data_IF_778131037485
#
_entry.id   IF_778131037485
#
_cell.length_a   1.000
_cell.length_b   1.000
_cell.length_c   1.000
_cell.angle_alpha   90.00
_cell.angle_beta   90.00
_cell.angle_gamma   90.00
#
_symmetry.space_group_name_H-M   'P 1'
#
loop_
_entity.id
_entity.type
_entity.pdbx_description
1 polymer ?
#
# COMPACT_ATOMS: atom_id res chain seq x y z
N UNK A 1 1.00 17.35 -13.61
CA UNK A 1 1.82 17.17 -12.88
C UNK A 1 0.70 17.16 -11.71
N UNK A 2 0.70 15.91 -10.92
CA UNK A 2 -0.24 15.71 -9.49
C UNK A 2 0.28 16.00 -8.48
N UNK A 3 -0.46 15.79 -7.69
CA UNK A 3 -0.12 16.33 -6.10
C UNK A 3 -0.30 15.25 -5.52
N UNK A 4 0.28 14.35 -4.96
CA UNK A 4 0.57 12.79 -4.49
C UNK A 4 0.55 12.77 -2.54
N UNK A 5 -0.15 12.46 -1.93
CA UNK A 5 -0.48 11.98 -1.07
C UNK A 5 0.87 10.39 -0.63
N UNK A 6 1.76 10.34 0.00
CA UNK A 6 2.44 9.45 0.57
C UNK A 6 2.72 8.94 1.79
N UNK A 7 1.82 7.82 1.56
CA UNK A 7 1.76 7.47 3.53
C UNK A 7 2.98 6.22 3.43
N UNK A 8 3.69 6.29 4.66
CA UNK A 8 4.51 5.71 4.81
C UNK A 8 6.12 5.97 3.92
N UNK A 9 6.35 7.03 3.65
CA UNK A 9 7.42 7.93 2.77
C UNK A 9 9.14 7.49 3.32
N UNK A 10 8.81 7.19 4.73
CA UNK A 10 10.22 6.95 5.51
C UNK A 10 10.68 5.49 5.34
N UNK A 11 9.64 4.31 5.02
CA UNK A 11 10.00 3.38 4.81
C UNK A 11 10.62 2.68 3.59
N UNK A 12 11.06 1.25 3.59
CA UNK A 12 12.06 0.89 2.36
C UNK A 12 11.03 1.04 1.19
N UNK A 13 9.94 0.92 1.57
CA UNK A 13 8.55 0.39 -0.02
C UNK A 13 8.53 2.01 -0.48
N UNK A 14 8.42 3.04 1.17
CA UNK A 14 7.70 4.50 0.25
C UNK A 14 8.97 4.95 -0.28
N UNK A 15 10.56 5.06 -0.26
CA UNK A 15 11.23 5.12 -0.38
C UNK A 15 11.53 4.70 -1.90
N UNK A 16 11.00 3.40 -2.46
CA UNK A 16 10.97 3.15 -3.48
C UNK A 16 9.74 3.26 -4.70
N UNK A 17 8.68 3.78 -4.22
CA UNK A 17 7.74 4.86 -4.29
C UNK A 17 8.03 5.69 -4.47
N UNK A 18 8.68 6.41 -3.85
CA UNK A 18 9.26 7.94 -4.17
C UNK A 18 10.27 8.22 -5.27
N UNK A 19 11.00 6.96 -6.00
CA UNK A 19 11.58 7.09 -7.03
C UNK A 19 10.75 7.08 -8.69
N UNK A 20 9.40 6.29 -7.98
CA UNK A 20 8.52 6.64 -9.73
C UNK A 20 7.75 8.02 -9.60
N UNK A 21 7.50 8.27 -8.46
CA UNK A 21 6.72 9.51 -7.98
C UNK A 21 7.40 11.41 -8.33
N UNK A 22 8.79 11.45 -8.55
CA UNK A 22 9.81 12.42 -8.79
C UNK A 22 9.09 13.50 -9.23
N UNK A 23 8.42 13.55 -10.56
CA UNK A 23 7.66 14.43 -11.54
C UNK A 23 6.87 14.79 -10.66
N UNK A 24 6.34 14.54 -9.09
CA UNK A 24 5.07 14.80 -8.59
C UNK A 24 5.11 15.81 -7.43
N UNK A 25 4.22 16.70 -6.68
CA UNK A 25 4.25 16.76 -5.65
C UNK A 25 3.73 15.80 -4.67
N UNK A 26 5.01 15.70 -4.18
CA UNK A 26 4.52 14.48 -3.10
C UNK A 26 4.60 15.42 -1.96
N UNK A 27 3.28 14.78 -0.88
CA UNK A 27 2.99 15.01 0.25
C UNK A 27 3.02 13.84 1.42
N UNK A 28 4.37 14.21 1.77
CA UNK A 28 4.39 12.35 2.78
C UNK A 28 3.61 12.76 3.73
N UNK A 29 2.94 11.59 4.15
CA UNK A 29 2.38 11.03 5.61
C UNK A 29 3.05 9.78 6.47
N UNK A 30 2.87 9.90 7.57
CA UNK A 30 3.42 8.58 8.52
C UNK A 30 2.80 8.34 9.92
N UNK A 31 3.09 7.28 10.53
CA UNK A 31 2.49 7.41 11.84
C UNK A 31 3.48 8.30 12.80
N UNK A 32 5.06 8.76 12.73
CA UNK A 32 5.90 8.99 13.40
C UNK A 32 6.95 9.99 12.37
N UNK A 33 7.82 10.68 12.68
CA UNK A 33 8.99 10.94 11.81
C UNK A 33 9.02 12.44 11.30
N UNK A 34 9.97 12.23 10.47
CA UNK A 34 10.01 13.89 9.71
C UNK A 34 9.47 13.73 8.29
N UNK A 35 7.56 13.86 8.29
CA UNK A 35 7.36 13.86 7.01
C UNK A 35 5.93 15.17 7.62
N UNK A 36 5.21 15.49 6.40
CA UNK A 36 4.49 16.35 6.35
C UNK A 36 3.51 16.41 7.45
N UNK A 37 2.72 15.41 7.32
CA UNK A 37 1.57 14.60 8.11
C UNK A 37 1.55 13.77 8.71
N UNK A 38 1.21 13.84 9.92
CA UNK A 38 0.92 12.41 10.81
C UNK A 38 -0.38 11.78 10.33
N UNK A 39 -0.63 11.00 10.21
CA UNK A 39 -1.38 9.74 10.14
C UNK A 39 -1.41 8.41 10.69
N UNK A 40 -2.62 8.31 11.55
CA UNK A 40 -2.53 6.26 12.21
C UNK A 40 -3.70 6.18 10.91
N UNK A 41 -3.13 5.03 10.33
CA UNK A 41 -4.08 4.42 9.25
C UNK A 41 -5.17 3.39 9.72
N UNK A 42 -4.91 3.10 11.04
CA UNK A 42 -6.12 2.02 11.74
C UNK A 42 -6.84 3.39 12.52
N UNK A 43 -7.22 4.66 12.62
CA UNK A 43 -7.92 5.72 12.96
C UNK A 43 -8.54 6.12 11.66
N UNK A 44 -9.93 6.33 11.52
CA UNK A 44 -10.90 6.77 10.60
C UNK A 44 -10.68 8.53 10.46
N UNK A 45 -11.04 8.59 11.96
CA UNK A 45 -10.62 9.76 12.75
C UNK A 45 -9.61 10.46 11.76
N UNK A 46 -8.03 10.04 12.16
CA UNK A 46 -7.14 10.33 11.63
C UNK A 46 -6.74 10.53 10.18
N UNK A 47 -7.46 9.41 10.01
CA UNK A 47 -7.24 9.69 8.26
C UNK A 47 -8.49 10.70 7.78
N UNK A 48 -9.44 11.15 7.84
CA UNK A 48 -10.34 12.13 8.00
C UNK A 48 -9.36 13.45 8.36
N UNK A 49 -9.13 13.89 8.96
CA UNK A 49 -7.97 14.49 9.55
C UNK A 49 -6.94 15.04 8.70
N UNK A 50 -6.43 13.51 8.17
CA UNK A 50 -5.29 13.69 7.08
C UNK A 50 -5.80 14.38 5.43
N UNK A 51 -6.92 13.66 5.13
CA UNK A 51 -7.57 14.72 3.84
C UNK A 51 -7.90 16.23 4.16
N UNK A 52 -8.43 16.28 5.13
CA UNK A 52 -8.84 17.80 5.46
C UNK A 52 -7.24 18.72 5.77
N UNK A 53 -6.60 18.56 5.94
CA UNK A 53 -5.52 19.23 6.33
C UNK A 53 -4.56 19.65 4.86
N UNK A 54 -4.70 18.07 4.34
CA UNK A 54 -4.26 18.01 2.59
C UNK A 54 -5.02 19.24 2.14
N UNK A 55 -6.38 19.11 1.99
CA UNK A 55 -6.99 19.68 1.19
C UNK A 55 -6.71 19.25 -0.77
N UNK A 56 -6.42 19.64 -1.48
CA UNK A 56 -6.02 19.41 -2.77
C UNK A 56 -5.50 18.25 -3.30
N UNK A 57 -5.78 16.91 -3.77
CA UNK A 57 -5.00 16.00 -3.95
C UNK A 57 -5.60 15.22 -5.04
N UNK A 58 -4.36 14.79 -6.03
CA UNK A 58 -5.19 13.80 -6.95
C UNK A 58 -4.95 12.25 -7.18
N UNK A 59 -3.80 12.03 -6.27
CA UNK A 59 -3.25 10.69 -5.62
C UNK A 59 -3.39 10.47 -4.44
N UNK A 60 -3.54 9.40 -3.98
CA UNK A 60 -2.75 8.60 -2.45
C UNK A 60 -2.16 6.73 -2.95
N UNK A 61 -0.97 6.94 -2.24
CA UNK A 61 -0.30 5.93 -2.82
C UNK A 61 -0.03 5.62 -1.35
N UNK A 62 -0.60 4.26 -0.77
CA UNK A 62 0.04 3.19 0.10
C UNK A 62 1.11 2.83 0.54
N UNK A 63 1.95 2.84 1.12
CA UNK A 63 2.88 1.59 1.44
C UNK A 63 3.30 1.80 2.92
N UNK A 64 2.47 1.34 3.70
CA UNK A 64 2.38 0.85 4.99
C UNK A 64 1.31 -0.14 5.07
N UNK A 65 1.35 -1.12 6.26
CA UNK A 65 0.26 -2.19 6.41
C UNK A 65 1.27 -2.66 7.56
N UNK A 66 0.78 -3.19 8.54
CA UNK A 66 1.60 -4.11 9.53
C UNK A 66 0.73 -5.10 9.61
N UNK A 67 1.84 -6.15 9.71
CA UNK A 67 1.64 -7.46 9.48
C UNK A 67 2.53 -8.20 10.71
N UNK A 68 1.67 -8.89 11.68
CA UNK A 68 2.01 -9.82 12.88
C UNK A 68 2.84 -11.50 11.84
N UNK A 69 3.57 -12.37 12.39
CA UNK A 69 4.22 -13.39 12.00
C UNK A 69 4.37 -14.35 12.77
N UNK A 70 3.88 -15.52 12.89
CA UNK A 70 3.57 -16.52 13.70
C UNK A 70 2.96 -17.93 12.66
N UNK A 71 3.38 -19.04 13.25
CA UNK A 71 2.76 -20.13 12.84
C UNK A 71 1.07 -20.12 12.80
N UNK A 72 0.45 -20.85 12.00
CA UNK A 72 -1.17 -21.00 11.82
C UNK A 72 -1.47 -21.86 13.25
N UNK A 73 -0.92 -22.53 14.00
CA UNK A 73 -1.35 -23.56 15.36
C UNK A 73 -0.92 -21.87 16.57
N UNK A 74 -0.26 -21.37 16.22
CA UNK A 74 0.47 -20.19 17.55
C UNK A 74 -0.30 -19.05 17.46
N UNK A 75 -1.07 -18.39 16.50
CA UNK A 75 -1.53 -17.02 15.43
C UNK A 75 -2.70 -16.92 16.58
N UNK A 76 -2.39 -15.92 17.55
CA UNK A 76 -3.52 -15.64 18.31
C UNK A 76 -4.67 -14.49 17.51
N UNK A 77 -5.67 -14.70 18.01
CA UNK A 77 -6.63 -13.44 17.47
C UNK A 77 -6.01 -12.33 17.64
N UNK A 78 -5.76 -11.87 19.06
CA UNK A 78 -4.76 -10.35 18.83
C UNK A 78 -4.01 -10.13 17.75
N UNK A 79 -3.07 -11.06 17.19
CA UNK A 79 -2.15 -10.83 16.53
C UNK A 79 -2.71 -10.77 14.95
N UNK A 80 -3.82 -11.63 14.71
CA UNK A 80 -4.85 -11.62 13.67
C UNK A 80 -5.34 -9.84 13.00
N UNK A 81 -6.18 -9.42 14.63
CA UNK A 81 -6.70 -8.34 14.77
C UNK A 81 -5.89 -6.85 14.35
N UNK A 82 -4.47 -7.52 14.93
CA UNK A 82 -3.31 -6.14 14.42
C UNK A 82 -3.14 -6.01 13.13
N UNK A 83 -3.00 -7.16 12.26
CA UNK A 83 -3.01 -7.48 10.95
C UNK A 83 -4.03 -7.18 9.86
N UNK A 84 -4.97 -7.34 10.43
CA UNK A 84 -6.50 -7.16 10.10
C UNK A 84 -6.72 -5.27 10.00
N UNK A 85 -6.65 -5.19 10.87
CA UNK A 85 -6.54 -3.67 11.18
C UNK A 85 -5.84 -2.81 10.69
N UNK A 86 -4.80 -2.72 10.56
CA UNK A 86 -3.65 -2.27 9.96
C UNK A 86 -3.40 -2.29 8.45
N UNK A 87 -3.13 -3.73 8.02
CA UNK A 87 -2.86 -4.16 6.67
C UNK A 87 -4.08 -4.55 5.60
N UNK A 88 -4.97 -4.85 6.07
CA UNK A 88 -6.54 -4.48 5.26
C UNK A 88 -6.92 -3.56 5.63
N UNK A 89 -7.87 -3.46 6.86
CA UNK A 89 -8.66 -2.28 7.06
C UNK A 89 -8.41 -1.14 6.81
N UNK A 90 -7.02 -0.29 7.49
CA UNK A 90 -6.27 1.08 7.19
C UNK A 90 -5.99 1.15 5.92
N UNK A 91 -6.20 0.63 4.80
CA UNK A 91 -5.60 0.51 3.29
C UNK A 91 -7.11 0.97 2.65
N UNK A 92 -8.11 0.21 3.13
CA UNK A 92 -9.47 -0.17 2.64
C UNK A 92 -9.82 1.19 3.04
N UNK A 93 -9.91 1.68 4.54
CA UNK A 93 -10.54 2.85 4.84
C UNK A 93 -9.68 3.91 4.33
N UNK A 94 -8.43 4.30 4.10
CA UNK A 94 -8.02 5.19 2.97
C UNK A 94 -8.40 5.07 1.88
N UNK A 95 -9.13 4.30 0.96
CA UNK A 95 -9.96 4.55 0.09
C UNK A 95 -11.72 4.92 0.22
N UNK A 96 -12.46 4.08 1.11
CA UNK A 96 -13.48 4.47 1.90
C UNK A 96 -13.67 5.64 1.63
N UNK A 97 -12.93 6.47 2.84
CA UNK A 97 -12.71 7.69 3.33
C UNK A 97 -12.51 8.75 2.31
N UNK A 98 -11.13 8.60 1.43
CA UNK A 98 -10.63 9.20 0.56
C UNK A 98 -11.63 9.32 -0.43
N UNK A 99 -12.34 8.85 -0.96
CA UNK A 99 -13.43 9.13 -1.91
C UNK A 99 -14.31 10.10 -2.15
N UNK A 100 -13.97 10.62 -1.04
CA UNK A 100 -15.13 11.79 -0.51
C UNK A 100 -14.01 12.62 -0.58
N UNK A 101 -13.00 12.81 -0.93
CA UNK A 101 -11.98 13.94 -0.56
C UNK A 101 -11.01 14.42 -2.13
N UNK A 102 -11.01 13.10 -2.45
CA UNK A 102 -9.81 13.06 -3.62
C UNK A 102 -10.56 14.07 -4.93
N UNK A 103 -9.68 14.46 -5.87
CA UNK A 103 -10.14 15.17 -6.92
C UNK A 103 -10.92 13.88 -7.97
N UNK A 104 -11.63 14.46 -8.79
CA UNK A 104 -12.02 14.14 -10.27
C UNK A 104 -11.00 13.43 -10.92
N UNK A 105 -11.02 12.33 -11.46
CA UNK A 105 -10.08 10.91 -12.16
C UNK A 105 -8.76 11.03 -11.51
N UNK A 106 -8.72 11.32 -10.05
CA UNK A 106 -7.81 10.96 -8.93
C UNK A 106 -7.81 8.91 -8.80
N UNK A 107 -6.48 9.01 -8.21
CA UNK A 107 -6.01 7.50 -8.05
C UNK A 107 -5.55 7.32 -6.69
N UNK A 108 -5.97 5.88 -6.88
CA UNK A 108 -5.68 5.29 -5.21
C UNK A 108 -4.62 4.05 -5.58
N UNK A 109 -3.45 4.10 -4.74
CA UNK A 109 -2.57 2.97 -5.09
C UNK A 109 -2.19 2.58 -3.55
N UNK A 110 -2.88 1.05 -3.54
CA UNK A 110 -2.63 0.16 -2.35
C UNK A 110 -1.41 -0.89 -2.81
N UNK A 111 -0.92 -1.43 -1.53
CA UNK A 111 0.33 -2.39 -1.09
C UNK A 111 -0.72 -3.82 -0.65
N UNK A 112 0.19 -4.26 -1.68
CA UNK A 112 -0.20 -6.07 -0.78
C UNK A 112 0.97 -6.84 -1.08
N UNK A 113 1.35 -7.92 -1.47
CA UNK A 113 2.73 -8.91 -1.24
C UNK A 113 2.49 -10.30 -2.06
N UNK A 114 4.11 -10.60 -2.24
CA UNK A 114 3.57 -11.55 -2.90
C UNK A 114 3.60 -13.02 -2.16
N UNK A 115 3.25 -12.76 -1.14
CA UNK A 115 2.70 -14.47 0.05
C UNK A 115 1.85 -14.67 -0.50
N UNK A 116 0.50 -13.95 -0.90
CA UNK A 116 -0.69 -14.25 -1.36
C UNK A 116 -0.72 -15.08 -2.64
N UNK A 117 0.37 -15.03 -3.44
CA UNK A 117 0.84 -15.95 -4.33
C UNK A 117 1.82 -17.30 -4.28
N UNK A 118 2.86 -16.82 -3.41
CA UNK A 118 4.04 -17.27 -3.31
C UNK A 118 3.85 -17.82 -1.50
N UNK A 119 3.60 -18.43 -1.34
CA UNK A 119 3.10 -18.32 0.45
C UNK A 119 4.32 -19.04 1.20
N UNK A 120 4.86 -18.59 2.59
CA UNK A 120 6.15 -18.83 3.22
C UNK A 120 5.40 -19.51 4.48
N UNK A 121 5.61 -19.96 5.01
CA UNK A 121 5.49 -20.71 6.71
C UNK A 121 5.53 -19.01 7.56
N UNK A 122 4.46 -18.68 8.92
CA UNK A 122 5.18 -17.69 9.02
C UNK A 122 4.05 -16.47 9.05
N UNK A 123 3.73 -16.58 7.84
CA UNK A 123 3.36 -15.21 6.96
C UNK A 123 1.76 -15.62 6.66
N UNK A 124 0.71 -16.28 7.42
CA UNK A 124 -0.81 -16.71 6.79
C UNK A 124 -1.22 -15.08 7.14
N UNK A 125 -1.14 -14.43 7.84
CA UNK A 125 -2.05 -13.13 8.50
C UNK A 125 -1.16 -12.32 7.16
N UNK A 126 -0.21 -11.55 6.14
CA UNK A 126 0.27 -10.79 5.70
C UNK A 126 -0.18 -11.39 4.23
N UNK A 127 -0.25 -12.82 4.01
CA UNK A 127 -0.62 -13.44 2.59
C UNK A 127 -2.59 -13.78 2.88
N UNK A 128 -2.73 -13.50 3.76
CA UNK A 128 -4.71 -13.97 3.90
C UNK A 128 -4.91 -12.50 3.39
N UNK A 129 -4.84 -11.30 4.04
CA UNK A 129 -5.15 -9.75 4.18
C UNK A 129 -4.45 -9.10 2.60
N UNK A 130 -3.14 -9.66 2.09
CA UNK A 130 -3.18 -9.50 0.81
C UNK A 130 -3.94 -9.78 -0.20
N UNK A 131 -4.09 -11.09 -0.31
CA UNK A 131 -5.45 -11.61 -0.74
C UNK A 131 -6.65 -10.76 -0.95
N UNK A 132 -7.23 -10.14 0.11
CA UNK A 132 -7.82 -9.55 0.77
C UNK A 132 -7.97 -8.15 0.09
N UNK A 133 -7.26 -7.77 -0.38
CA UNK A 133 -6.83 -6.22 -0.82
C UNK A 133 -6.63 -6.48 -2.44
N UNK A 134 -5.93 -7.55 -3.13
CA UNK A 134 -6.01 -7.62 -4.16
C UNK A 134 -7.85 -7.49 -4.65
N UNK A 135 -8.60 -8.66 -3.62
CA UNK A 135 -10.06 -8.54 -4.40
C UNK A 135 -10.73 -7.29 -4.11
N UNK A 136 -10.60 -6.46 -3.02
CA UNK A 136 -11.12 -5.68 -2.65
C UNK A 136 -10.55 -4.21 -3.90
N UNK A 137 -9.59 -4.31 -4.37
CA UNK A 137 -9.63 -2.98 -5.36
C UNK A 137 -10.09 -3.34 -6.73
N UNK A 138 -10.05 -4.88 -7.16
CA UNK A 138 -11.01 -5.75 -8.11
C UNK A 138 -12.40 -4.75 -7.87
N UNK A 139 -13.00 -5.66 -7.07
CA UNK A 139 -14.41 -5.03 -6.77
C UNK A 139 -14.62 -3.43 -6.92
N UNK A 140 -14.19 -2.57 -5.87
CA UNK A 140 -14.17 -1.43 -5.66
C UNK A 140 -14.27 -0.44 -7.47
N UNK A 141 -12.75 -0.91 -8.07
CA UNK A 141 -12.77 -0.34 -9.23
C UNK A 141 -13.84 -0.43 -10.43
N UNK A 142 -15.13 -1.10 -10.34
CA UNK A 142 -16.12 -1.26 -11.15
C UNK A 142 -17.28 -0.43 -10.85
N UNK A 143 -17.21 0.27 -9.42
CA UNK A 143 -17.93 1.25 -8.72
C UNK A 143 -17.44 2.90 -8.47
N UNK A 144 -16.12 2.79 -8.57
CA UNK A 144 -15.42 4.39 -8.26
C UNK A 144 -16.46 5.10 -9.16
N UNK A 145 -16.38 6.25 -8.06
CA UNK A 145 -17.65 7.80 -8.92
C UNK A 145 -16.20 8.49 -9.36
N UNK A 146 -16.78 9.17 -10.22
CA UNK A 146 -16.12 10.50 -10.62
C UNK A 146 -14.56 10.42 -11.60
N UNK A 147 -14.84 9.11 -12.09
CA UNK A 147 -13.66 8.52 -12.63
C UNK A 147 -12.24 8.34 -12.33
N UNK A 148 -12.77 7.94 -10.73
CA UNK A 148 -11.54 7.80 -10.07
C UNK A 148 -11.07 6.35 -9.98
N UNK A 149 -9.79 6.19 -10.55
CA UNK A 149 -9.03 5.15 -10.30
C UNK A 149 -8.29 3.90 -9.38
N UNK A 150 -8.24 2.77 -9.14
CA UNK A 150 -7.69 1.89 -7.87
C UNK A 150 -7.09 1.12 -8.40
N UNK A 151 -5.73 0.64 -7.99
CA UNK A 151 -4.81 -0.36 -8.75
C UNK A 151 -4.16 -0.85 -7.37
N UNK A 152 -3.34 -2.25 -6.73
CA UNK A 152 -2.54 -2.78 -6.33
C UNK A 152 -1.38 -3.20 -6.71
N UNK A 153 -0.32 -2.51 -5.97
CA UNK A 153 1.34 -2.73 -5.64
C UNK A 153 1.44 -4.32 -5.34
N UNK A 154 2.08 -5.40 -6.12
CA UNK A 154 2.43 -6.55 -5.30
C UNK A 154 3.51 -6.83 -5.75
N UNK A 155 4.59 -6.38 -4.87
CA UNK A 155 5.79 -6.62 -5.08
C UNK A 155 6.43 -8.09 -4.44
N UNK A 156 7.18 -8.52 -4.96
CA UNK A 156 8.25 -9.45 -4.03
C UNK A 156 9.25 -8.73 -3.28
N UNK A 157 10.23 -9.56 -2.26
CA UNK A 157 10.85 -8.88 -1.14
C UNK A 157 12.18 -7.58 -2.30
N UNK A 158 12.23 -6.52 -1.54
CA UNK A 158 12.91 -5.36 -2.00
C UNK A 158 14.72 -6.05 -2.12
N UNK A 159 15.33 -5.80 -3.11
CA UNK A 159 16.82 -5.97 -2.82
C UNK A 159 17.47 -5.17 -1.46
N UNK A 160 16.91 -3.64 -1.34
CA UNK A 160 16.81 -3.13 -0.06
C UNK A 160 16.68 -3.74 1.49
N UNK A 161 15.60 -4.72 0.90
CA UNK A 161 15.44 -5.55 2.56
C UNK A 161 15.61 -7.02 2.57
N UNK A 162 16.77 -7.63 1.94
CA UNK A 162 16.71 -9.13 1.89
C UNK A 162 17.63 -9.25 2.64
N UNK A 163 18.56 -8.86 2.93
CA UNK A 163 19.44 -9.07 4.55
C UNK A 163 18.28 -9.54 5.74
N UNK A 164 17.53 -8.82 5.39
CA UNK A 164 15.91 -9.08 6.46
C UNK A 164 15.05 -10.31 6.37
N UNK A 165 14.71 -10.64 5.03
CA UNK A 165 14.03 -11.07 4.62
C UNK A 165 14.51 -12.74 4.14
N UNK A 166 15.56 -12.75 3.87
CA UNK A 166 16.34 -13.38 2.41
C UNK A 166 16.31 -14.79 3.35
N UNK A 167 16.20 -15.12 4.31
CA UNK A 167 16.34 -16.55 5.48
C UNK A 167 15.03 -16.97 5.03
N UNK A 168 14.05 -16.11 5.45
CA UNK A 168 13.20 -17.08 5.50
C UNK A 168 12.22 -16.88 3.67
N UNK A 169 13.08 -16.68 2.40
CA UNK A 169 12.36 -17.07 1.35
C UNK A 169 13.55 -17.94 0.61
N UNK A 170 13.92 -18.83 0.77
CA UNK A 170 15.28 -19.05 -0.20
C UNK A 170 14.30 -19.90 -1.51
N UNK A 171 14.82 -19.61 -2.39
CA UNK A 171 14.83 -19.06 -3.85
C UNK A 171 14.00 -18.48 -4.60
N UNK A 172 13.56 -17.45 -4.09
CA UNK A 172 12.73 -15.57 -3.89
C UNK A 172 14.15 -15.33 -4.74
N UNK A 173 14.13 -14.67 -6.00
CA UNK A 173 15.17 -13.11 -6.06
C UNK A 173 14.23 -12.07 -5.60
N UNK A 174 15.34 -11.36 -4.94
CA UNK A 174 14.51 -10.10 -4.78
C UNK A 174 14.08 -9.28 -6.03
N UNK A 175 13.56 -7.49 -5.84
CA UNK A 175 13.56 -6.69 -6.99
C UNK A 175 14.11 -5.49 -6.44
N UNK A 176 15.00 -4.74 -7.30
CA UNK A 176 15.19 -3.34 -6.97
C UNK A 176 14.36 -2.51 -6.59
N UNK A 177 14.02 -1.66 -5.55
CA UNK A 177 13.46 -0.86 -5.22
C UNK A 177 12.66 0.36 -6.20
N UNK A 178 13.58 0.60 -7.36
CA UNK A 178 13.32 1.26 -8.32
C UNK A 178 12.28 0.63 -9.51
N UNK A 179 12.29 -1.00 -9.92
CA UNK A 179 11.52 -1.40 -10.71
C UNK A 179 9.84 -1.49 -9.80
N UNK A 180 9.99 -1.41 -8.39
CA UNK A 180 8.84 -1.11 -7.78
C UNK A 180 8.06 -0.11 -7.94
N UNK A 181 8.96 1.24 -7.87
CA UNK A 181 8.34 2.51 -8.07
C UNK A 181 8.25 2.51 -9.43
N UNK A 182 8.75 2.10 -10.64
CA UNK A 182 7.95 2.26 -11.51
C UNK A 182 6.15 1.81 -11.73
N UNK A 183 6.28 0.24 -10.60
CA UNK A 183 4.64 0.25 -10.63
C UNK A 183 3.97 0.77 -10.19
N UNK A 184 4.69 1.84 -8.75
CA UNK A 184 3.76 3.27 -8.25
C UNK A 184 3.10 4.19 -9.23
N UNK A 185 4.55 4.63 -10.05
CA UNK A 185 4.41 5.70 -11.27
C UNK A 185 2.86 4.75 -12.09
N UNK A 186 2.73 3.68 -12.72
CA UNK A 186 2.42 3.11 -13.91
C UNK A 186 0.82 3.07 -13.24
N UNK A 187 0.69 3.15 -12.06
CA UNK A 187 -0.73 3.18 -11.38
C UNK A 187 -1.08 4.47 -11.11
N UNK A 188 -0.51 5.48 -11.04
CA UNK A 188 -0.32 7.17 -10.64
C UNK A 188 -0.56 7.37 -12.07
N UNK A 189 -0.09 7.10 -13.12
CA UNK A 189 0.24 7.88 -14.14
C UNK A 189 -0.75 7.28 -15.25
N UNK A 190 -1.08 6.08 -14.89
CA UNK A 190 -1.74 5.29 -16.16
C UNK A 190 -2.68 5.51 -16.30
N UNK A 191 -3.83 4.63 -16.76
CA UNK A 191 -5.20 4.68 -17.12
C UNK A 191 -6.07 3.30 -16.83
N UNK A 192 -5.34 2.44 -16.30
CA UNK A 192 -4.85 1.42 -15.28
C UNK A 192 -6.15 1.34 -13.75
N UNK A 193 -7.07 0.65 -13.61
CA UNK A 193 -7.75 0.68 -12.60
C UNK A 193 -8.15 -0.84 -12.32
N UNK A 194 -8.23 -1.53 -11.36
CA UNK A 194 -8.93 -2.61 -10.79
C UNK A 194 -7.77 -3.73 -10.92
N UNK A 195 -6.55 -3.28 -11.40
CA UNK A 195 -5.20 -4.05 -11.67
C UNK A 195 -4.49 -4.25 -10.40
N UNK A 196 -3.70 -5.51 -10.45
CA UNK A 196 -2.49 -5.92 -9.49
C UNK A 196 -1.20 -6.17 -10.05
N UNK A 197 -0.85 -4.85 -10.06
CA UNK A 197 1.02 -5.07 -10.67
C UNK A 197 1.83 -5.68 -10.08
N UNK A 198 1.85 -7.00 -10.00
CA UNK A 198 2.99 -7.88 -9.76
C UNK A 198 4.42 -7.13 -9.91
N UNK A 199 5.32 -7.12 -9.63
CA UNK A 199 6.90 -6.73 -9.36
C UNK A 199 7.35 -8.04 -8.81
N UNK A 200 7.40 -9.09 -9.25
CA UNK A 200 8.79 -10.08 -8.98
C UNK A 200 9.69 -10.42 -10.26
N UNK A 201 10.63 -11.06 -9.93
CA UNK A 201 11.57 -11.56 -10.76
C UNK A 201 11.22 -12.58 -11.75
#
# INVERSE_FOLDING_TARGET
MKTVILIGALGKMGQAALTGLSKHKVITAGRSGDVDHIVDITSEQSITELYEKVGHFDAVVNTVGLCEYETFADMSEAQWMSTIMSKMMGQINLVRIGQKYIADSGSFTLISGILNVKPIPFAIADATTSGAIDTFAKCVSLEMPRGTRINVVNPTVLEEAWDVYGEMMPGFQPVPGKLVGKAFERSVDGFITGEVIFVDA
#
